data_IF_027183710195
#
_entry.id   IF_027183710195
#
_cell.length_a   1.000
_cell.length_b   1.000
_cell.length_c   1.000
_cell.angle_alpha   90.00
_cell.angle_beta   90.00
_cell.angle_gamma   90.00
#
_symmetry.space_group_name_H-M   'P 1'
#
loop_
_entity.id
_entity.type
_entity.pdbx_description
1 polymer ?
#
# COMPACT_ATOMS: atom_id res chain seq x y z
N UNK A 1 24.50 13.40 -29.95
CA UNK A 1 24.16 13.83 -28.55
C UNK A 1 22.67 12.68 -27.79
N UNK A 2 22.84 11.61 -27.77
CA UNK A 2 22.31 10.92 -26.79
C UNK A 2 22.08 11.68 -25.59
N UNK A 3 20.79 12.36 -25.05
CA UNK A 3 21.04 12.70 -23.66
C UNK A 3 20.80 11.28 -22.61
N UNK A 4 21.53 11.67 -21.57
CA UNK A 4 21.83 10.30 -20.49
C UNK A 4 19.89 10.70 -20.33
N UNK A 5 19.29 9.40 -20.31
CA UNK A 5 18.46 9.86 -19.16
C UNK A 5 18.58 9.40 -17.96
N UNK A 6 18.80 10.23 -17.07
CA UNK A 6 18.97 10.13 -15.39
C UNK A 6 18.14 8.69 -15.45
N UNK A 7 19.21 7.53 -14.48
CA UNK A 7 18.34 6.79 -13.45
C UNK A 7 17.66 6.86 -12.60
N UNK A 8 17.37 8.87 -12.23
CA UNK A 8 16.47 9.24 -11.49
C UNK A 8 15.19 9.31 -11.88
N UNK A 9 14.46 8.78 -13.44
CA UNK A 9 13.52 8.39 -13.81
C UNK A 9 12.49 8.27 -12.27
N UNK A 10 11.34 9.10 -12.62
CA UNK A 10 10.52 8.70 -11.44
C UNK A 10 10.02 7.76 -10.37
N UNK A 11 10.44 7.98 -9.10
CA UNK A 11 10.20 6.62 -7.96
C UNK A 11 9.10 5.94 -8.23
N UNK A 12 9.60 4.44 -8.71
CA UNK A 12 8.51 3.62 -9.42
C UNK A 12 7.67 3.32 -8.16
N UNK A 13 6.72 2.75 -7.95
CA UNK A 13 5.92 1.74 -6.92
C UNK A 13 6.57 0.77 -6.16
N UNK A 14 7.39 0.28 -6.61
CA UNK A 14 8.72 -1.12 -6.42
C UNK A 14 9.63 -0.38 -5.23
N UNK A 15 9.91 1.18 -6.14
CA UNK A 15 11.07 2.02 -4.41
C UNK A 15 10.88 2.49 -3.91
N UNK A 16 9.54 2.76 -3.72
CA UNK A 16 8.30 3.33 -2.41
C UNK A 16 8.68 2.15 -1.88
N UNK A 17 7.98 1.03 -2.52
CA UNK A 17 7.62 -0.36 -1.38
C UNK A 17 9.13 -0.81 -0.89
N UNK A 18 10.18 -0.84 -1.62
CA UNK A 18 11.44 -1.26 -1.06
C UNK A 18 11.87 -0.50 -0.08
N UNK A 19 11.78 1.18 -0.10
CA UNK A 19 12.02 1.92 1.00
C UNK A 19 11.46 1.78 1.75
N UNK A 20 10.46 1.60 2.16
CA UNK A 20 8.92 1.58 3.41
C UNK A 20 9.60 0.22 4.35
N UNK A 21 9.81 -1.30 3.31
CA UNK A 21 10.13 -2.32 3.90
C UNK A 21 11.60 -2.30 4.71
N UNK A 22 12.49 -1.26 4.27
CA UNK A 22 13.75 -1.03 4.71
C UNK A 22 13.42 -0.14 6.03
N UNK A 23 12.82 1.01 6.25
CA UNK A 23 12.31 1.70 7.19
C UNK A 23 11.89 1.09 8.62
N UNK A 24 10.75 0.15 7.91
CA UNK A 24 9.94 -1.08 8.82
C UNK A 24 11.37 -1.58 9.83
N UNK A 25 11.95 -2.09 9.18
CA UNK A 25 13.38 -3.46 9.28
C UNK A 25 14.09 -2.57 10.18
N UNK A 26 14.48 -1.38 10.01
CA UNK A 26 15.51 -0.68 11.26
C UNK A 26 14.52 0.00 12.30
N UNK A 27 13.31 0.54 12.06
CA UNK A 27 12.67 1.18 13.06
C UNK A 27 11.83 0.44 13.97
N UNK A 28 11.45 -1.02 13.47
CA UNK A 28 10.74 -1.84 13.80
C UNK A 28 10.94 -3.26 13.46
N UNK A 29 12.02 -3.84 14.22
CA UNK A 29 12.90 -5.13 13.53
C UNK A 29 12.00 -6.43 13.93
N UNK A 30 11.33 -6.63 14.74
CA UNK A 30 10.06 -7.57 15.63
C UNK A 30 8.99 -7.02 14.90
N UNK A 31 8.59 -6.33 13.78
CA UNK A 31 7.43 -6.18 13.40
C UNK A 31 6.79 -6.99 12.53
N UNK A 32 5.98 -7.61 12.67
CA UNK A 32 4.94 -8.93 11.92
C UNK A 32 4.14 -8.20 10.63
N UNK A 33 4.14 -8.30 9.43
CA UNK A 33 3.31 -7.70 8.66
C UNK A 33 3.55 -8.78 7.02
N UNK A 34 2.19 -8.14 6.57
CA UNK A 34 2.17 -8.96 5.11
C UNK A 34 2.30 -7.90 4.25
N UNK A 35 3.30 -8.53 3.05
CA UNK A 35 2.98 -7.77 2.16
C UNK A 35 2.35 -8.61 0.81
N UNK A 36 1.11 -7.90 0.30
CA UNK A 36 0.81 -8.15 -0.78
C UNK A 36 1.22 -9.76 -1.67
N UNK A 37 0.29 -10.56 -1.63
CA UNK A 37 0.68 -11.39 -2.68
C UNK A 37 0.63 -11.26 -4.34
N UNK A 38 0.34 -10.26 -4.43
CA UNK A 38 1.13 -10.12 -6.00
C UNK A 38 2.75 -9.45 -6.07
N UNK A 39 3.47 -9.00 -5.02
CA UNK A 39 4.68 -9.20 -5.07
C UNK A 39 5.93 -10.01 -5.25
N UNK A 40 5.28 -11.31 -4.98
CA UNK A 40 5.56 -12.46 -5.08
C UNK A 40 5.35 -13.47 -6.75
N UNK A 41 6.09 -12.54 -7.71
CA UNK A 41 5.92 -13.73 -9.14
C UNK A 41 5.24 -14.58 -9.28
N UNK A 42 3.68 -14.61 -8.29
CA UNK A 42 2.61 -15.52 -8.92
C UNK A 42 1.87 -15.50 -10.31
N UNK A 43 2.03 -15.92 -11.47
CA UNK A 43 0.65 -15.77 -12.34
C UNK A 43 -0.35 -14.79 -12.03
N UNK A 44 -0.23 -13.63 -12.14
CA UNK A 44 -2.48 -13.34 -11.89
C UNK A 44 -3.24 -14.51 -12.54
N UNK A 45 -3.31 -14.98 -13.44
CA UNK A 45 -4.54 -16.03 -13.83
C UNK A 45 -4.44 -17.35 -12.95
N UNK A 46 -3.58 -17.79 -12.44
CA UNK A 46 -3.39 -18.47 -11.35
C UNK A 46 -3.63 -17.93 -9.93
N UNK A 47 -3.97 -16.81 -9.82
CA UNK A 47 -4.05 -16.07 -8.14
C UNK A 47 -5.86 -16.72 -8.69
N UNK A 48 -5.96 -15.57 -9.61
CA UNK A 48 -7.18 -15.49 -9.98
C UNK A 48 -8.09 -16.78 -10.32
N UNK A 49 -7.69 -17.89 -10.31
CA UNK A 49 -8.13 -19.21 -10.21
C UNK A 49 -8.12 -19.94 -8.89
N UNK A 50 -7.50 -19.17 -7.91
CA UNK A 50 -7.15 -19.62 -6.77
C UNK A 50 -8.33 -18.59 -5.96
N UNK A 51 -9.42 -17.85 -6.34
CA UNK A 51 -10.16 -16.70 -6.31
C UNK A 51 -9.45 -15.85 -5.23
N UNK A 52 -8.65 -15.20 -5.79
CA UNK A 52 -7.91 -14.19 -5.20
C UNK A 52 -8.78 -13.01 -5.92
N UNK A 53 -9.37 -11.70 -4.89
CA UNK A 53 -10.00 -10.87 -5.76
C UNK A 53 -8.80 -9.83 -5.84
N UNK A 54 -8.71 -8.96 -6.96
CA UNK A 54 -8.10 -7.52 -7.02
C UNK A 54 -8.81 -6.55 -5.74
N UNK A 55 -7.48 -5.64 -5.64
CA UNK A 55 -7.91 -4.62 -4.92
C UNK A 55 -7.54 -4.54 -3.18
N UNK A 56 -6.58 -6.13 -3.24
CA UNK A 56 -5.87 -5.90 -2.00
C UNK A 56 -4.74 -4.88 -2.29
N UNK A 57 -4.76 -4.20 -0.31
CA UNK A 57 -3.27 -3.65 -0.45
C UNK A 57 -2.04 -4.00 -0.45
N UNK A 58 -0.74 -3.33 -1.02
CA UNK A 58 0.15 -3.78 -0.87
C UNK A 58 0.62 -4.14 0.70
N UNK A 59 0.76 -3.70 1.99
CA UNK A 59 0.68 -4.17 3.20
C UNK A 59 -0.42 -3.90 4.03
N UNK A 60 -0.21 -5.25 4.65
CA UNK A 60 -1.51 -5.49 6.14
C UNK A 60 -0.75 -6.18 7.61
N UNK A 61 -0.53 -4.46 8.65
CA UNK A 61 -0.43 -5.21 9.58
C UNK A 61 -1.58 -5.80 10.60
N UNK A 62 -1.43 -7.10 10.61
CA UNK A 62 -2.55 -7.79 11.79
C UNK A 62 -2.40 -7.11 13.25
N UNK A 63 -2.50 -5.82 13.54
CA UNK A 63 -2.33 -5.76 14.99
C UNK A 63 -4.07 -4.72 15.60
N UNK A 64 -4.55 -5.16 16.38
CA UNK A 64 -5.65 -4.22 17.14
C UNK A 64 -5.12 -3.02 17.73
N UNK A 65 -5.15 -1.59 17.04
CA UNK A 65 -4.71 -0.35 17.97
C UNK A 65 -6.21 0.27 17.55
N UNK A 66 -5.95 1.72 18.06
CA UNK A 66 -6.81 2.25 18.15
C UNK A 66 -8.06 2.46 18.24
N UNK A 67 -8.63 0.86 18.56
CA UNK A 67 -9.91 0.37 18.29
C UNK A 67 -10.37 -0.10 17.25
N UNK A 68 -9.23 -0.37 15.89
CA UNK A 68 -9.26 -0.92 14.54
C UNK A 68 -8.47 -2.15 14.96
N UNK A 69 -9.20 -3.56 13.93
CA UNK A 69 -8.57 -4.97 14.09
C UNK A 69 -7.04 -5.01 12.95
N UNK A 70 -6.92 -4.25 12.68
CA UNK A 70 -5.45 -3.99 11.52
C UNK A 70 -5.25 -3.05 10.71
N UNK A 71 -4.11 -2.67 10.44
CA UNK A 71 -4.21 -1.24 9.32
C UNK A 71 -3.86 -2.31 8.36
N UNK A 72 -4.26 -1.40 6.83
CA UNK A 72 -4.01 -1.87 5.93
C UNK A 72 -3.53 -0.85 4.67
N UNK A 73 -2.77 -0.98 4.47
CA UNK A 73 -1.51 0.33 3.23
C UNK A 73 -1.81 -0.06 1.88
N UNK A 74 -2.69 0.24 1.06
CA UNK A 74 -2.02 0.37 -0.51
C UNK A 74 -0.95 1.98 -0.62
N UNK A 75 -0.04 1.33 -1.47
CA UNK A 75 1.15 2.15 -1.88
C UNK A 75 1.29 2.96 -3.22
N UNK A 76 1.43 4.01 -3.09
CA UNK A 76 1.38 4.79 -4.55
C UNK A 76 2.51 5.39 -4.90
N UNK A 77 3.38 5.76 -5.73
CA UNK A 77 4.38 6.96 -6.34
C UNK A 77 3.69 7.88 -5.60
N UNK A 78 4.27 8.65 -5.35
CA UNK A 78 4.34 10.43 -4.47
C UNK A 78 3.03 10.93 -5.62
N UNK A 79 3.75 11.36 -6.85
CA UNK A 79 2.70 12.31 -7.70
C UNK A 79 1.38 11.26 -8.65
N UNK A 80 1.20 10.08 -7.95
CA UNK A 80 0.01 9.13 -8.45
C UNK A 80 -1.53 10.22 -8.22
N UNK A 81 -2.00 9.60 -9.12
CA UNK A 81 -3.49 10.39 -9.18
C UNK A 81 -4.60 8.67 -8.67
N UNK A 82 -5.21 9.44 -7.92
CA UNK A 82 -6.35 8.27 -7.75
C UNK A 82 -7.81 8.46 -9.08
N UNK A 83 -8.34 9.67 -9.34
CA UNK A 83 -8.91 10.28 -9.67
C UNK A 83 -8.58 10.76 -11.13
N UNK A 84 -10.16 10.85 -12.15
CA UNK A 84 -9.51 11.87 -12.91
C UNK A 84 -9.84 12.93 -12.91
N UNK A 85 -9.62 14.19 -13.78
CA UNK A 85 -9.19 15.56 -13.93
C UNK A 85 -10.90 16.15 -13.10
N UNK A 86 -11.85 15.38 -12.81
CA UNK A 86 -12.81 15.66 -11.86
C UNK A 86 -12.84 15.29 -10.71
N UNK A 87 -11.99 14.91 -10.27
CA UNK A 87 -11.57 14.72 -8.66
C UNK A 87 -12.57 13.56 -8.47
N UNK A 88 -13.74 12.87 -8.61
CA UNK A 88 -14.78 11.90 -8.26
C UNK A 88 -15.16 10.96 -9.70
N UNK A 89 -14.16 10.29 -10.10
CA UNK A 89 -14.03 9.29 -11.21
C UNK A 89 -12.49 8.79 -10.95
N UNK A 90 -12.84 7.55 -10.43
CA UNK A 90 -11.29 6.85 -10.39
C UNK A 90 -10.80 6.74 -11.68
N UNK A 91 -9.12 6.98 -11.84
CA UNK A 91 -8.55 7.01 -12.92
C UNK A 91 -8.48 5.55 -13.82
N UNK A 92 -8.93 4.58 -12.95
CA UNK A 92 -8.81 3.29 -13.69
C UNK A 92 -9.64 2.08 -12.25
N UNK A 93 -9.62 0.76 -13.51
CA UNK A 93 -10.47 -0.38 -12.57
C UNK A 93 -9.76 -0.59 -11.81
N UNK A 94 -8.47 -0.84 -11.78
CA UNK A 94 -7.40 -1.22 -10.67
C UNK A 94 -7.83 -0.27 -9.34
N UNK A 95 -7.52 1.42 -9.77
CA UNK A 95 -7.87 2.15 -8.52
C UNK A 95 -9.11 2.40 -8.09
N UNK A 96 -10.04 1.81 -9.18
CA UNK A 96 -11.73 1.75 -8.59
C UNK A 96 -11.99 0.57 -7.53
N UNK A 97 -10.76 -0.78 -7.69
CA UNK A 97 -11.11 -2.16 -6.92
C UNK A 97 -10.35 -2.25 -5.63
N UNK A 98 -9.67 -1.04 -5.67
CA UNK A 98 -8.84 -0.83 -4.27
C UNK A 98 -9.70 0.14 -3.24
N UNK A 99 -10.61 1.62 -3.72
CA UNK A 99 -11.42 1.82 -2.95
C UNK A 99 -12.22 1.04 -2.59
N UNK A 100 -12.82 0.40 -3.35
CA UNK A 100 -14.14 -0.57 -2.92
C UNK A 100 -13.64 -1.24 -1.82
N UNK A 101 -12.34 -1.92 -2.04
CA UNK A 101 -11.70 -2.80 -1.49
C UNK A 101 -11.50 -1.96 0.23
N UNK A 102 -10.85 -0.70 -0.15
CA UNK A 102 -10.87 0.53 1.39
C UNK A 102 -11.83 0.29 1.99
N UNK A 103 -13.36 0.18 1.33
CA UNK A 103 -14.60 0.63 1.62
C UNK A 103 -15.13 -0.40 2.50
N UNK A 104 -14.70 -1.82 2.03
CA UNK A 104 -14.93 -3.04 2.44
C UNK A 104 -14.01 -2.93 3.77
N UNK A 105 -13.26 -3.04 3.76
CA UNK A 105 -12.09 -3.26 5.12
C UNK A 105 -12.61 -1.93 6.60
N UNK A 106 -12.91 -0.85 5.80
CA UNK A 106 -13.82 -0.08 6.80
C UNK A 106 -14.84 -0.49 7.74
N UNK A 107 -15.51 -0.97 6.58
CA UNK A 107 -16.98 -1.55 7.18
C UNK A 107 -16.82 -2.92 8.26
N UNK A 108 -15.66 -3.54 7.87
CA UNK A 108 -15.30 -4.28 9.13
C UNK A 108 -14.35 -3.98 10.23
N UNK A 109 -14.55 -2.35 10.35
CA UNK A 109 -13.63 -2.26 11.09
C UNK A 109 -12.26 -1.85 11.71
N UNK A 110 -11.30 -2.59 10.23
CA UNK A 110 -10.06 -2.08 9.59
C UNK A 110 -9.66 -0.44 9.64
N UNK A 111 -8.14 -0.60 9.89
CA UNK A 111 -7.93 0.97 9.21
C UNK A 111 -7.64 0.58 7.47
N UNK A 112 -7.37 1.63 6.87
CA UNK A 112 -6.96 1.72 5.88
C UNK A 112 -6.51 2.87 5.14
N UNK A 113 -5.81 2.68 4.19
CA UNK A 113 -5.12 4.57 3.55
C UNK A 113 -4.38 3.93 2.39
N UNK A 114 -4.76 5.01 1.39
CA UNK A 114 -3.94 5.31 -0.03
C UNK A 114 -2.63 6.12 0.79
N UNK A 115 -1.22 5.83 0.91
CA UNK A 115 0.01 6.36 1.22
C UNK A 115 0.53 6.63 -0.14
N UNK A 116 1.25 8.10 -0.45
CA UNK A 116 1.50 8.72 -1.53
C UNK A 116 3.50 8.83 -1.44
N UNK A 117 3.80 7.44 -1.45
CA UNK A 117 5.42 7.30 -1.14
C UNK A 117 5.54 7.02 0.24
N UNK A 118 6.85 5.99 0.48
CA UNK A 118 7.36 5.39 1.54
C UNK A 118 7.34 6.40 3.25
N UNK A 119 7.23 7.67 2.77
CA UNK A 119 7.44 8.46 4.03
C UNK A 119 6.22 8.63 4.58
N UNK A 120 5.03 8.58 3.84
CA UNK A 120 3.86 9.12 3.84
C UNK A 120 3.44 7.78 4.85
N UNK A 121 3.85 6.38 4.15
CA UNK A 121 3.16 5.71 4.58
C UNK A 121 3.54 5.07 5.71
N UNK A 122 4.99 4.90 5.97
CA UNK A 122 6.11 4.93 7.87
C UNK A 122 5.27 6.08 8.42
N UNK A 123 4.67 7.05 8.02
CA UNK A 123 4.05 8.22 9.16
C UNK A 123 3.15 7.88 9.59
N UNK A 124 1.97 7.20 8.45
CA UNK A 124 0.51 6.25 9.03
C UNK A 124 0.79 5.40 10.04
N UNK A 125 1.79 4.19 9.61
CA UNK A 125 2.09 3.42 10.61
C UNK A 125 2.53 3.43 11.58
N UNK A 126 3.73 4.74 11.79
CA UNK A 126 4.23 5.04 13.16
C UNK A 126 2.82 5.89 13.69
N UNK A 127 1.88 6.77 13.56
CA UNK A 127 0.82 6.94 14.06
C UNK A 127 -0.27 5.75 14.70
N UNK A 128 -0.42 4.78 13.76
CA UNK A 128 -1.65 3.15 14.32
C UNK A 128 -0.42 2.91 15.26
N UNK A 129 0.47 2.99 15.11
CA UNK A 129 1.46 2.25 16.62
C UNK A 129 1.82 2.97 17.70
N UNK A 130 1.19 4.19 17.43
CA UNK A 130 1.89 5.49 18.48
C UNK A 130 1.45 5.02 19.77
N UNK A 131 0.39 4.21 20.50
CA UNK A 131 -0.07 3.89 21.86
C UNK A 131 0.85 2.83 22.66
N UNK A 132 1.49 1.69 21.47
CA UNK A 132 1.88 0.52 22.05
C UNK A 132 3.19 0.14 20.75
N UNK A 133 4.41 0.64 21.24
CA UNK A 133 5.05 0.30 19.89
C UNK A 133 5.60 -1.00 19.88
N UNK A 134 5.23 -1.76 18.24
CA UNK A 134 5.16 -2.98 18.17
C UNK A 134 6.79 -3.81 18.11
#
# INVERSE_FOLDING_TARGET
MKTEKSILSAPSEAKEHSALVHLLGVVYPNLKFRVGMEAGQRNPLFAKRQGVTSGWSDFHFPYARKGKIGLWIELKKVDEKLFKADGITPKDNRIKNQIETGFFLASQNHEFHFAFGAQEAFKIIQNYFSEEKP
#
